data_IF_290468668342
#
_entry.id   IF_290468668342
#
_cell.length_a   1.000
_cell.length_b   1.000
_cell.length_c   1.000
_cell.angle_alpha   90.00
_cell.angle_beta   90.00
_cell.angle_gamma   90.00
#
_symmetry.space_group_name_H-M   'P 1'
#
loop_
_entity.id
_entity.type
_entity.pdbx_description
1 polymer ?
#
# COMPACT_ATOMS: atom_id res chain seq x y z
N UNK A 1 35.04 -9.66 22.12
CA UNK A 1 34.27 -9.91 20.98
C UNK A 1 32.88 -10.40 21.06
N UNK A 2 31.82 -9.99 21.38
CA UNK A 2 30.37 -10.70 21.85
C UNK A 2 29.10 -10.54 20.43
N UNK A 3 29.02 -11.62 20.04
CA UNK A 3 27.77 -11.68 19.29
C UNK A 3 26.75 -11.79 19.94
N UNK A 4 25.59 -11.32 19.09
CA UNK A 4 24.13 -10.91 20.01
C UNK A 4 23.28 -12.08 19.30
N UNK A 5 22.75 -12.78 20.35
CA UNK A 5 22.27 -14.40 20.07
C UNK A 5 20.58 -13.94 19.66
N UNK A 6 20.81 -13.36 17.76
CA UNK A 6 19.45 -13.04 17.32
C UNK A 6 18.85 -14.06 17.00
N UNK A 7 19.30 -15.83 16.75
CA UNK A 7 18.23 -16.39 16.63
C UNK A 7 17.32 -16.90 17.96
N UNK A 8 17.29 -16.48 19.21
CA UNK A 8 16.28 -16.68 20.27
C UNK A 8 15.48 -16.06 20.05
N UNK A 9 15.24 -14.93 19.00
CA UNK A 9 14.29 -14.59 19.04
C UNK A 9 13.30 -14.95 17.89
N UNK A 10 13.67 -15.64 17.05
CA UNK A 10 12.99 -16.32 15.71
C UNK A 10 12.86 -17.45 16.36
N UNK A 11 13.69 -18.61 17.15
CA UNK A 11 13.12 -19.87 17.90
C UNK A 11 12.17 -19.48 18.86
N UNK A 12 12.00 -18.48 19.69
CA UNK A 12 10.61 -18.08 20.69
C UNK A 12 9.13 -18.04 19.71
N UNK A 13 9.51 -17.53 18.61
CA UNK A 13 8.06 -17.28 17.82
C UNK A 13 7.68 -18.61 16.90
N UNK A 14 8.73 -18.96 16.41
CA UNK A 14 8.52 -20.31 16.09
C UNK A 14 8.04 -21.66 17.00
N UNK A 15 8.57 -21.50 18.30
CA UNK A 15 7.85 -22.26 19.29
C UNK A 15 6.41 -22.01 19.66
N UNK A 16 6.45 -20.65 19.70
CA UNK A 16 4.80 -20.34 19.95
C UNK A 16 3.78 -19.96 19.62
N UNK A 17 4.19 -20.13 18.40
CA UNK A 17 3.20 -19.84 17.23
C UNK A 17 3.36 -21.69 16.42
N UNK A 18 4.18 -21.96 16.53
CA UNK A 18 4.23 -23.27 15.74
C UNK A 18 3.95 -23.53 13.95
N UNK A 19 4.74 -24.10 13.01
CA UNK A 19 4.01 -23.87 11.50
C UNK A 19 2.59 -23.47 11.59
N UNK A 20 1.80 -23.87 11.56
CA UNK A 20 0.49 -23.56 11.50
C UNK A 20 -0.19 -22.27 11.97
N UNK A 21 0.27 -21.72 12.52
CA UNK A 21 -0.17 -20.02 13.55
C UNK A 21 0.99 -19.72 12.36
N UNK A 22 2.00 -19.40 11.67
CA UNK A 22 3.20 -18.71 10.83
C UNK A 22 2.64 -18.66 9.15
N UNK A 23 1.73 -20.05 9.05
CA UNK A 23 1.18 -20.01 7.64
C UNK A 23 0.00 -19.28 7.85
N UNK A 24 -0.96 -19.35 8.44
CA UNK A 24 -1.85 -18.66 9.27
C UNK A 24 -1.87 -17.22 9.08
N UNK A 25 -1.02 -16.85 9.58
CA UNK A 25 -0.83 -15.04 9.40
C UNK A 25 -0.09 -14.73 7.75
N UNK A 26 0.56 -15.06 7.52
CA UNK A 26 0.96 -15.17 5.74
C UNK A 26 -0.11 -15.38 5.34
N UNK A 27 -1.26 -16.35 5.58
CA UNK A 27 -2.15 -16.42 4.72
C UNK A 27 -3.44 -14.86 4.77
N UNK A 28 -3.40 -14.46 6.09
CA UNK A 28 -4.45 -13.33 6.72
C UNK A 28 -3.83 -12.35 5.39
N UNK A 29 -2.11 -11.73 5.64
CA UNK A 29 -1.84 -11.04 5.18
C UNK A 29 -2.26 -10.84 3.55
N UNK A 30 -2.09 -12.16 3.02
CA UNK A 30 -2.20 -12.33 1.33
C UNK A 30 -3.81 -11.84 1.27
N UNK A 31 -4.90 -12.57 2.15
CA UNK A 31 -5.92 -12.17 2.19
C UNK A 31 -6.49 -10.61 1.73
N UNK A 32 -5.92 -9.84 3.09
CA UNK A 32 -6.27 -8.80 3.42
C UNK A 32 -4.79 -7.96 2.42
N UNK A 33 -4.61 -8.10 1.41
CA UNK A 33 -3.61 -7.91 0.33
C UNK A 33 -4.35 -7.69 -0.54
N UNK A 34 -4.92 -8.65 -1.22
CA UNK A 34 -5.79 -9.08 -2.24
C UNK A 34 -7.39 -8.38 -2.06
N UNK A 35 -7.84 -8.31 -0.96
CA UNK A 35 -9.24 -7.80 -0.98
C UNK A 35 -8.66 -5.99 -1.12
N UNK A 36 -7.73 -5.55 -0.40
CA UNK A 36 -7.65 -3.99 -0.61
C UNK A 36 -7.42 -4.16 -2.08
N UNK A 37 -6.83 -5.09 -2.92
CA UNK A 37 -6.31 -4.47 -4.27
C UNK A 37 -7.93 -4.82 -5.00
N UNK A 38 -8.88 -5.06 -4.45
CA UNK A 38 -10.12 -5.82 -5.01
C UNK A 38 -11.52 -4.14 -4.95
N UNK A 39 -10.99 -3.75 -3.90
CA UNK A 39 -11.23 -1.84 -2.87
C UNK A 39 -10.58 -1.38 -4.13
N UNK A 40 -9.18 -1.39 -4.47
CA UNK A 40 -8.77 -0.18 -5.26
C UNK A 40 -9.10 -0.61 -6.70
N UNK A 41 -9.61 -1.83 -7.35
CA UNK A 41 -10.12 -2.01 -8.82
C UNK A 41 -11.35 -0.94 -8.60
N UNK A 42 -12.05 -1.67 -7.85
CA UNK A 42 -13.92 -0.95 -7.84
C UNK A 42 -13.79 0.77 -7.63
N UNK A 43 -12.53 1.18 -7.40
CA UNK A 43 -12.65 2.98 -7.39
C UNK A 43 -11.56 3.29 -8.71
N UNK A 44 -12.73 3.82 -9.72
CA UNK A 44 -12.05 4.23 -10.48
C UNK A 44 -10.88 5.34 -10.77
N UNK A 45 -10.71 6.08 -9.54
CA UNK A 45 -9.84 7.43 -9.27
C UNK A 45 -8.50 6.29 -9.06
N UNK A 46 -8.28 5.18 -8.81
CA UNK A 46 -7.11 4.67 -8.46
C UNK A 46 -6.69 3.84 -9.34
N UNK A 47 -5.58 3.36 -9.62
CA UNK A 47 -5.01 2.20 -10.01
C UNK A 47 -3.64 1.10 -9.63
N UNK A 48 -3.80 -0.18 -9.75
CA UNK A 48 -2.47 -1.32 -8.90
C UNK A 48 -1.66 -0.48 -9.84
N UNK A 49 -0.38 -0.33 -9.94
CA UNK A 49 0.28 0.07 -10.13
C UNK A 49 1.11 -1.37 -10.52
N UNK A 50 1.61 -2.64 -9.41
CA UNK A 50 2.03 -3.39 -10.06
C UNK A 50 0.88 -4.62 -9.52
N UNK A 51 1.41 -5.85 -9.69
CA UNK A 51 0.60 -7.03 -9.35
C UNK A 51 0.58 -7.10 -8.31
N UNK A 52 -0.13 -7.61 -7.01
CA UNK A 52 -0.04 -7.54 -5.41
C UNK A 52 0.46 -9.11 -5.96
N UNK A 53 1.81 -9.24 -4.84
CA UNK A 53 2.83 -9.97 -4.41
C UNK A 53 2.75 -10.21 -3.10
N UNK A 54 2.51 -11.29 -2.28
CA UNK A 54 2.34 -11.14 -0.76
C UNK A 54 1.70 -10.31 -0.14
N UNK A 55 1.96 -9.72 1.32
CA UNK A 55 1.60 -8.72 2.06
C UNK A 55 1.62 -7.43 1.33
N UNK A 56 1.85 -6.86 0.09
CA UNK A 56 2.23 -5.62 -0.47
C UNK A 56 1.23 -4.94 -1.48
N UNK A 57 1.01 -4.19 -1.38
CA UNK A 57 -0.20 -3.49 -2.45
C UNK A 57 0.75 -2.22 -3.06
N UNK A 58 0.93 -2.30 -4.27
CA UNK A 58 1.53 -0.78 -4.57
C UNK A 58 0.81 -0.15 -5.55
N UNK A 59 0.00 1.20 -5.53
CA UNK A 59 -1.08 1.66 -6.35
C UNK A 59 -0.70 3.26 -6.27
N UNK A 60 -1.44 3.83 -7.02
CA UNK A 60 -1.34 5.53 -7.61
C UNK A 60 -2.86 5.92 -7.80
N UNK A 61 -3.32 7.47 -7.32
CA UNK A 61 -4.25 8.02 -7.72
C UNK A 61 -4.31 8.46 -9.07
N UNK A 62 -5.01 8.41 -9.78
CA UNK A 62 -5.39 9.21 -11.28
C UNK A 62 -6.12 10.05 -11.44
N UNK A 63 -7.00 10.19 -10.14
CA UNK A 63 -7.92 11.33 -10.40
C UNK A 63 -9.41 11.09 -11.04
N UNK A 64 -10.42 11.41 -10.71
CA UNK A 64 -11.86 11.59 -11.75
C UNK A 64 -11.50 11.79 -13.08
N UNK A 65 -12.09 10.70 -14.23
CA UNK A 65 -11.83 11.37 -15.57
C UNK A 65 -10.29 10.56 -16.31
N UNK A 66 -10.03 9.41 -16.90
CA UNK A 66 -10.22 9.59 -18.18
C UNK A 66 -10.07 11.31 -19.07
N UNK A 67 -9.86 11.75 -18.43
CA UNK A 67 -9.49 13.16 -18.84
C UNK A 67 -7.96 13.84 -19.76
N UNK A 68 -7.02 12.50 -18.56
CA UNK A 68 -5.87 11.95 -19.55
C UNK A 68 -6.08 11.18 -20.04
N UNK A 69 -6.27 11.17 -21.24
CA UNK A 69 -6.39 9.78 -22.23
C UNK A 69 -4.84 9.06 -22.43
N UNK A 70 -3.94 9.62 -22.11
CA UNK A 70 -2.50 8.90 -21.72
C UNK A 70 -2.01 8.17 -20.20
N UNK A 71 -2.74 8.32 -19.51
CA UNK A 71 -2.27 7.90 -17.87
C UNK A 71 -2.10 6.47 -18.03
N UNK A 72 -2.30 5.55 -18.75
CA UNK A 72 -2.15 4.22 -18.73
C UNK A 72 -0.28 4.38 -19.04
N UNK A 73 0.55 3.15 -18.65
CA UNK A 73 1.83 2.97 -19.44
C UNK A 73 2.26 3.64 -20.91
N UNK A 74 2.31 4.90 -20.64
CA UNK A 74 2.82 5.35 -22.10
C UNK A 74 1.53 7.12 -22.09
N UNK A 75 1.62 7.55 -20.74
CA UNK A 75 1.12 9.31 -20.87
C UNK A 75 1.87 10.06 -21.72
N UNK A 76 1.90 10.68 -22.59
CA UNK A 76 2.43 11.45 -23.46
C UNK A 76 2.86 12.69 -23.09
N UNK A 77 2.46 13.37 -21.93
CA UNK A 77 2.52 14.63 -21.90
C UNK A 77 3.69 14.63 -20.09
N UNK A 78 4.70 15.06 -20.46
CA UNK A 78 5.18 15.03 -19.21
C UNK A 78 4.67 15.89 -18.28
N UNK A 79 4.40 17.09 -18.12
CA UNK A 79 3.83 18.08 -17.09
C UNK A 79 2.47 17.45 -16.44
N UNK A 80 1.78 16.89 -16.80
CA UNK A 80 1.00 15.19 -16.76
C UNK A 80 1.08 14.64 -16.02
N UNK A 81 2.26 13.68 -16.30
CA UNK A 81 2.65 12.77 -15.18
C UNK A 81 3.60 13.10 -14.00
N UNK A 82 4.55 14.28 -14.05
CA UNK A 82 4.66 15.59 -12.95
C UNK A 82 3.43 15.89 -11.81
N UNK A 83 2.92 16.18 -12.42
CA UNK A 83 1.33 16.59 -11.21
C UNK A 83 0.71 15.34 -10.49
N UNK A 84 0.49 14.05 -11.49
CA UNK A 84 0.22 13.18 -10.52
C UNK A 84 1.09 12.51 -9.89
N UNK A 85 2.18 12.84 -10.28
CA UNK A 85 3.46 12.31 -9.09
C UNK A 85 3.66 13.45 -7.97
N UNK A 86 3.48 14.68 -7.80
CA UNK A 86 3.21 15.87 -6.91
C UNK A 86 1.86 15.12 -5.92
N UNK A 87 0.81 15.23 -6.75
CA UNK A 87 -0.40 14.48 -6.38
C UNK A 87 -0.62 13.39 -5.11
N UNK A 88 0.63 12.09 -5.95
CA UNK A 88 0.52 11.27 -5.01
C UNK A 88 1.54 11.12 -4.15
N UNK A 89 2.46 12.10 -3.67
CA UNK A 89 3.22 12.55 -3.06
C UNK A 89 2.54 13.25 -1.90
N UNK A 90 1.87 14.46 -2.41
CA UNK A 90 0.85 15.32 -1.23
C UNK A 90 -0.22 14.37 -0.49
N UNK A 91 -0.71 13.29 -1.07
CA UNK A 91 -1.50 12.76 -0.42
C UNK A 91 -0.99 11.53 0.57
N UNK A 92 0.24 11.12 0.74
CA UNK A 92 1.04 10.85 1.45
C UNK A 92 1.58 11.18 1.97
N UNK A 93 2.10 12.42 2.40
CA UNK A 93 2.22 13.62 3.40
C UNK A 93 1.31 14.05 4.15
N UNK A 94 0.05 14.17 3.45
CA UNK A 94 -1.06 14.46 4.04
C UNK A 94 -1.53 13.47 4.80
N UNK A 95 -1.60 12.32 4.68
CA UNK A 95 -1.97 10.51 5.22
C UNK A 95 -0.97 10.97 6.73
N UNK A 96 0.08 10.91 6.56
CA UNK A 96 1.37 10.85 7.57
C UNK A 96 1.18 11.45 8.64
N UNK A 97 0.82 13.04 7.96
CA UNK A 97 0.95 13.91 8.57
C UNK A 97 -0.34 14.09 10.02
N UNK A 98 -1.52 13.39 9.11
CA UNK A 98 -2.66 13.16 10.06
C UNK A 98 -2.55 12.56 11.32
N UNK A 99 -1.28 11.30 11.46
CA UNK A 99 -1.75 10.52 12.85
C UNK A 99 -2.01 9.36 12.53
N UNK A 100 -3.05 9.45 11.33
CA UNK A 100 -4.26 8.11 11.63
C UNK A 100 -4.08 6.96 11.32
N UNK A 101 -2.73 7.03 9.85
CA UNK A 101 -2.53 6.23 9.42
C UNK A 101 -1.19 6.11 9.20
N UNK A 102 -0.10 5.23 8.47
CA UNK A 102 1.26 5.67 8.07
C UNK A 102 0.94 4.47 6.51
N UNK A 103 1.89 5.47 5.38
CA UNK A 103 1.91 4.68 4.01
C UNK A 103 3.65 5.53 3.78
N UNK A 104 4.06 4.13 3.01
CA UNK A 104 5.15 4.74 2.33
C UNK A 104 5.08 5.03 1.04
N UNK A 105 5.40 5.97 -0.27
CA UNK A 105 5.92 6.12 -1.56
C UNK A 105 7.45 5.52 -1.90
N UNK A 106 6.81 5.01 -3.06
CA UNK A 106 8.13 4.74 -4.21
C UNK A 106 7.88 5.20 -5.69
N UNK A 107 9.38 5.26 -6.31
CA UNK A 107 9.55 5.24 -7.43
C UNK A 107 9.16 3.81 -8.35
N UNK A 108 7.86 3.44 -9.25
CA UNK A 108 7.81 2.27 -10.15
C UNK A 108 8.26 2.80 -11.95
N UNK A 109 8.86 2.20 -12.30
CA UNK A 109 9.11 2.38 -13.46
C UNK A 109 9.18 4.31 -13.61
N UNK A 110 9.29 5.12 -13.20
CA UNK A 110 9.54 6.32 -12.99
C UNK A 110 8.08 7.09 -12.49
N UNK A 111 7.83 6.91 -12.11
CA UNK A 111 6.33 6.86 -11.38
C UNK A 111 6.09 7.08 -10.00
N UNK A 112 5.47 8.21 -9.02
CA UNK A 112 5.49 7.67 -7.71
C UNK A 112 4.17 6.88 -7.98
N UNK A 113 4.31 6.15 -6.82
CA UNK A 113 3.19 5.26 -6.23
C UNK A 113 3.21 5.15 -4.55
N UNK A 114 1.88 4.80 -4.36
CA UNK A 114 1.46 4.53 -2.90
C UNK A 114 1.89 3.43 -2.55
N UNK A 115 2.29 3.02 -1.35
CA UNK A 115 3.13 1.18 -1.13
C UNK A 115 2.24 1.47 0.40
N UNK A 116 1.41 -0.03 0.83
CA UNK A 116 1.20 -0.11 1.94
C UNK A 116 1.99 -1.57 1.97
N UNK A 117 2.12 -2.01 3.21
CA UNK A 117 2.49 -3.36 3.60
C UNK A 117 2.01 -4.01 4.74
N UNK A 118 1.30 -4.95 4.62
CA UNK A 118 0.42 -5.93 5.32
C UNK A 118 1.58 -6.75 6.21
N UNK A 119 2.38 -6.28 7.23
CA UNK A 119 3.16 -7.45 7.78
C UNK A 119 3.14 -7.19 9.26
N UNK A 120 2.38 -6.40 9.58
CA UNK A 120 2.01 -6.20 11.32
C UNK A 120 0.74 -7.07 12.19
N UNK A 121 1.26 -7.90 12.37
CA UNK A 121 0.66 -8.79 13.46
C UNK A 121 -0.69 -8.58 13.62
N UNK A 122 -1.04 -7.23 14.29
CA UNK A 122 -2.29 -6.71 14.53
C UNK A 122 -3.10 -6.29 13.87
N UNK A 123 -2.74 -6.21 12.68
CA UNK A 123 -3.51 -5.87 11.22
C UNK A 123 -4.49 -6.53 11.49
N UNK A 124 -6.15 -6.03 11.20
CA UNK A 124 -7.16 -6.71 11.15
C UNK A 124 -8.04 -6.00 9.92
N UNK A 125 -8.91 -6.58 9.04
CA UNK A 125 -9.86 -5.97 8.32
C UNK A 125 -10.12 -4.36 8.20
N UNK A 126 -10.55 -4.46 9.96
CA UNK A 126 -11.42 -2.92 10.09
C UNK A 126 -10.21 -1.78 10.27
N UNK A 127 -8.88 -2.34 10.33
CA UNK A 127 -8.05 -0.82 10.24
C UNK A 127 -7.31 -0.79 8.87
N UNK A 128 -7.99 -1.60 7.70
CA UNK A 128 -7.72 -1.86 6.41
C UNK A 128 -8.84 -0.67 5.66
N UNK A 129 -9.85 -1.02 6.28
CA UNK A 129 -10.85 -0.06 5.67
C UNK A 129 -10.86 1.02 6.58
N UNK A 130 -10.87 1.09 7.61
CA UNK A 130 -9.89 2.57 8.11
C UNK A 130 -9.01 3.34 7.59
N UNK A 131 -7.98 3.18 6.92
CA UNK A 131 -7.10 2.92 6.57
C UNK A 131 -7.52 4.01 4.74
N UNK A 132 -8.22 3.03 4.65
CA UNK A 132 -8.80 2.89 2.70
C UNK A 132 -9.60 4.70 3.09
N UNK A 133 -10.61 4.34 4.28
CA UNK A 133 -11.12 5.41 3.80
C UNK A 133 -10.52 6.91 3.84
N UNK A 134 -9.30 6.97 5.26
CA UNK A 134 -9.00 8.39 4.90
C UNK A 134 -7.77 8.42 3.84
N UNK A 135 -7.42 7.41 2.94
CA UNK A 135 -7.49 7.12 1.65
C UNK A 135 -7.76 8.07 0.51
N UNK A 136 -9.08 7.15 0.58
CA UNK A 136 -10.22 8.32 -0.18
C UNK A 136 -10.87 9.53 0.24
N UNK A 137 -10.80 10.00 1.45
CA UNK A 137 -11.32 11.07 2.45
C UNK A 137 -10.07 12.17 1.27
N UNK A 138 -9.21 11.45 2.06
CA UNK A 138 -7.68 12.76 1.33
C UNK A 138 -7.45 12.80 -0.06
N UNK A 139 -7.98 11.79 -0.59
CA UNK A 139 -7.65 12.22 -2.48
C UNK A 139 -8.79 12.51 -2.65
N UNK A 140 -9.72 12.68 -2.38
CA UNK A 140 -11.25 13.91 -2.62
C UNK A 140 -10.95 15.11 -2.09
N UNK A 141 -10.14 15.83 -1.42
CA UNK A 141 -9.97 16.60 -0.88
C UNK A 141 -8.57 17.58 -1.83
N UNK A 142 -8.04 16.93 -2.81
CA UNK A 142 -7.16 17.71 -3.15
C UNK A 142 -7.23 17.76 -5.28
#
# INVERSE_FOLDING_TARGET
LGRRFRALKAWVIWRSLGREGMVARLREQVRLANLFADWIRNDNRFELAAPVSMGVVCFRFVGPVTGIADAGPGSSNPATADRLDRLNSAIVERINASGRAYLTQTKLRGRTVMRIGLGNVLTKEEHLRKAWQIIQETASKL
#
